data_IF_485095033383
#
_entry.id   IF_485095033383
#
_cell.length_a   1.000
_cell.length_b   1.000
_cell.length_c   1.000
_cell.angle_alpha   90.00
_cell.angle_beta   90.00
_cell.angle_gamma   90.00
#
_symmetry.space_group_name_H-M   'P 1'
#
loop_
_entity.id
_entity.type
_entity.pdbx_description
1 polymer ?
#
# COMPACT_ATOMS: atom_id res chain seq x y z
N UNK A 1 1.84 1.85 5.05
CA UNK A 1 1.59 2.86 4.00
C UNK A 1 1.18 4.22 4.42
N UNK A 2 0.33 4.27 5.18
CA UNK A 2 -0.40 5.31 6.25
C UNK A 2 1.03 5.74 6.93
N UNK A 3 1.30 5.13 8.02
CA UNK A 3 2.71 5.40 8.80
C UNK A 3 4.06 6.33 8.14
N UNK A 4 4.37 5.71 7.17
CA UNK A 4 5.44 6.41 5.75
C UNK A 4 4.97 7.43 5.45
N UNK A 5 3.98 7.46 4.59
CA UNK A 5 2.97 8.52 3.39
C UNK A 5 3.10 9.80 4.70
N UNK A 6 2.05 9.44 5.51
CA UNK A 6 1.57 10.15 6.41
C UNK A 6 2.75 10.44 7.59
N UNK A 7 2.90 10.14 8.35
CA UNK A 7 4.29 10.73 9.34
C UNK A 7 5.41 11.11 8.71
N UNK A 8 6.38 9.95 8.46
CA UNK A 8 7.67 10.48 7.55
C UNK A 8 7.40 11.18 6.94
N UNK A 9 6.88 10.69 5.13
CA UNK A 9 7.06 11.69 4.59
C UNK A 9 6.67 13.09 4.40
N UNK A 10 4.89 13.26 5.39
CA UNK A 10 4.57 14.55 5.38
C UNK A 10 5.54 15.29 6.66
N UNK A 11 6.01 14.79 7.50
CA UNK A 11 7.27 15.59 8.29
C UNK A 11 8.53 16.01 7.85
N UNK A 12 8.97 14.86 6.83
CA UNK A 12 10.48 15.62 6.11
C UNK A 12 9.54 16.54 5.09
N UNK A 13 8.25 16.73 4.18
CA UNK A 13 7.82 17.55 3.36
C UNK A 13 7.49 19.03 3.95
N UNK A 14 6.56 18.76 4.61
CA UNK A 14 6.70 19.97 5.80
C UNK A 14 7.41 20.69 6.26
N UNK A 15 9.03 19.91 6.57
CA UNK A 15 10.07 20.50 7.30
C UNK A 15 10.52 21.26 6.09
N UNK A 16 10.93 20.85 5.27
CA UNK A 16 11.94 21.29 3.82
C UNK A 16 11.06 22.39 3.07
N UNK A 17 9.31 22.43 3.11
CA UNK A 17 8.82 23.15 2.89
C UNK A 17 9.05 25.27 3.06
N UNK A 18 9.02 25.00 4.68
CA UNK A 18 9.29 26.11 6.07
C UNK A 18 10.94 26.20 5.58
N UNK A 19 11.79 25.28 5.41
CA UNK A 19 13.21 25.73 5.32
C UNK A 19 13.23 26.40 4.07
N UNK A 20 12.98 25.83 2.98
CA UNK A 20 12.41 26.82 1.53
C UNK A 20 11.97 28.28 1.70
N UNK A 21 10.82 28.30 2.83
CA UNK A 21 10.16 29.42 2.66
C UNK A 21 11.05 30.26 3.79
N UNK A 22 11.29 30.21 4.62
CA UNK A 22 12.18 31.08 5.41
C UNK A 22 13.79 30.87 5.47
N UNK A 23 14.19 29.96 5.16
CA UNK A 23 15.65 30.51 5.03
C UNK A 23 16.02 29.58 3.71
N UNK A 24 15.73 30.21 2.01
CA UNK A 24 16.01 30.33 0.94
C UNK A 24 16.40 28.61 0.75
N UNK A 25 15.72 27.67 0.94
CA UNK A 25 16.29 26.62 1.08
C UNK A 25 17.94 26.16 1.55
N UNK A 26 18.37 26.87 2.90
CA UNK A 26 19.68 26.47 2.98
C UNK A 26 19.00 25.62 4.46
N UNK A 27 20.00 24.79 5.22
CA UNK A 27 20.08 24.51 6.54
C UNK A 27 20.23 25.42 7.53
N UNK A 28 19.22 26.03 8.18
CA UNK A 28 19.44 27.08 9.02
C UNK A 28 20.35 26.19 10.20
N UNK A 29 21.17 27.15 10.79
CA UNK A 29 22.28 27.17 12.29
C UNK A 29 20.55 27.28 13.19
N UNK A 30 21.61 26.52 14.46
CA UNK A 30 20.52 26.56 15.60
C UNK A 30 20.67 27.95 16.21
N UNK A 31 19.79 28.65 17.02
CA UNK A 31 19.50 29.85 17.76
C UNK A 31 19.26 29.22 18.87
N UNK A 32 18.74 29.89 19.72
CA UNK A 32 17.96 29.58 21.17
C UNK A 32 17.80 28.40 21.53
N UNK A 33 17.65 27.65 22.10
CA UNK A 33 17.75 26.24 22.72
C UNK A 33 16.64 26.00 23.94
N UNK A 34 15.65 25.13 24.23
CA UNK A 34 15.03 25.44 25.34
C UNK A 34 14.98 24.05 25.55
N UNK A 35 14.44 23.97 27.11
CA UNK A 35 14.15 22.30 27.67
C UNK A 35 14.16 21.15 26.63
N UNK A 36 12.74 21.99 26.22
CA UNK A 36 12.42 20.58 25.34
C UNK A 36 13.07 20.37 24.26
N UNK A 37 14.07 21.05 23.68
CA UNK A 37 15.08 21.20 22.49
C UNK A 37 15.72 19.66 23.22
N UNK A 38 16.08 19.96 23.99
CA UNK A 38 17.41 18.82 25.05
C UNK A 38 16.52 17.78 25.44
N UNK A 39 15.30 17.50 26.00
CA UNK A 39 14.66 16.06 26.10
C UNK A 39 14.31 15.42 24.18
N UNK A 40 14.21 16.32 23.37
CA UNK A 40 13.84 15.80 22.18
C UNK A 40 14.76 15.07 21.29
N UNK A 41 16.28 16.11 22.21
CA UNK A 41 17.26 15.28 21.68
C UNK A 41 17.91 14.00 21.68
N UNK A 42 17.78 13.47 23.40
CA UNK A 42 17.74 12.57 24.48
C UNK A 42 16.77 11.81 23.80
N UNK A 43 15.71 11.82 23.54
CA UNK A 43 14.64 10.42 23.62
C UNK A 43 14.82 9.76 22.41
N UNK A 44 15.19 11.07 21.24
CA UNK A 44 15.63 10.23 19.37
C UNK A 44 16.98 9.05 20.06
N UNK A 45 17.98 9.98 20.27
CA UNK A 45 19.28 9.00 20.38
C UNK A 45 19.31 8.23 21.69
N UNK A 46 18.23 7.86 22.31
CA UNK A 46 17.98 6.61 22.85
C UNK A 46 16.89 5.82 22.09
N UNK A 47 16.54 5.95 21.39
CA UNK A 47 15.64 5.36 20.43
C UNK A 47 16.70 5.09 19.43
N UNK A 48 17.87 5.85 18.79
CA UNK A 48 19.19 5.05 18.08
C UNK A 48 19.68 3.92 18.87
N UNK A 49 20.28 4.32 20.24
CA UNK A 49 21.07 3.10 20.87
C UNK A 49 19.82 1.65 21.16
N UNK A 50 18.80 2.20 21.32
CA UNK A 50 17.92 1.04 21.11
C UNK A 50 17.79 0.19 20.06
N UNK A 51 17.75 0.96 19.10
CA UNK A 51 17.55 0.22 17.49
C UNK A 51 18.96 -0.72 17.16
N UNK A 52 20.05 0.13 17.60
CA UNK A 52 21.13 -0.55 17.51
C UNK A 52 21.58 -2.41 18.38
N UNK A 53 21.18 -1.72 19.60
CA UNK A 53 20.77 -3.03 20.53
C UNK A 53 20.20 -3.97 19.76
N UNK A 54 18.60 -3.81 19.25
CA UNK A 54 17.97 -5.10 18.67
C UNK A 54 18.46 -5.39 17.33
N UNK A 55 18.80 -4.41 16.64
CA UNK A 55 19.94 -4.61 14.95
C UNK A 55 20.90 -6.12 16.01
N UNK A 56 21.89 -5.49 17.05
CA UNK A 56 22.47 -6.49 17.08
C UNK A 56 22.83 -8.05 17.66
N UNK A 57 21.13 -8.22 18.23
CA UNK A 57 20.44 -9.00 18.88
C UNK A 57 19.68 -10.02 17.18
N UNK A 58 19.69 -9.38 16.19
CA UNK A 58 18.71 -10.18 15.01
C UNK A 58 17.19 -9.22 15.35
N UNK A 59 16.89 -8.66 16.32
CA UNK A 59 15.06 -8.57 16.48
C UNK A 59 14.66 -7.33 15.73
N UNK A 60 14.42 -7.78 14.55
CA UNK A 60 14.20 -6.70 13.45
C UNK A 60 12.86 -6.03 13.92
N UNK A 61 11.91 -6.80 14.28
CA UNK A 61 10.74 -6.28 14.36
C UNK A 61 10.97 -4.77 15.80
N UNK A 62 11.84 -5.21 16.65
CA UNK A 62 11.63 -4.51 17.64
C UNK A 62 12.45 -3.29 17.55
N UNK A 63 13.59 -3.13 16.60
CA UNK A 63 14.71 -2.66 15.78
C UNK A 63 13.37 -1.76 14.58
N UNK A 64 12.37 -2.05 14.16
CA UNK A 64 11.92 -1.10 13.22
C UNK A 64 10.82 -0.39 14.37
N UNK A 65 10.34 -0.69 15.39
CA UNK A 65 9.47 0.11 16.86
C UNK A 65 10.15 0.75 16.75
N UNK A 66 11.51 0.50 17.16
CA UNK A 66 12.28 2.14 17.53
C UNK A 66 12.20 3.24 16.31
N UNK A 67 12.23 2.51 15.52
CA UNK A 67 12.27 3.36 13.82
C UNK A 67 11.00 4.55 14.54
N UNK A 68 9.93 3.43 14.15
CA UNK A 68 8.74 4.57 14.04
C UNK A 68 8.72 5.02 15.73
N UNK A 69 8.62 4.95 16.58
CA UNK A 69 9.02 5.17 17.99
C UNK A 69 10.18 7.03 17.66
N UNK A 70 10.72 6.96 17.03
CA UNK A 70 11.88 8.26 16.70
C UNK A 70 10.44 9.10 16.30
N UNK A 71 9.83 8.60 15.34
CA UNK A 71 9.29 8.86 13.91
C UNK A 71 7.82 9.56 14.51
N UNK A 72 7.50 9.26 15.29
CA UNK A 72 6.46 9.48 16.45
C UNK A 72 6.74 10.71 17.34
N UNK A 73 8.05 10.34 18.09
CA UNK A 73 8.83 11.67 19.10
C UNK A 73 8.56 12.96 18.07
N UNK A 74 9.40 12.50 16.65
CA UNK A 74 9.34 14.06 15.84
C UNK A 74 8.46 14.63 15.65
N UNK A 75 7.68 13.79 15.08
CA UNK A 75 6.10 14.59 14.83
C UNK A 75 5.13 15.44 16.47
N UNK A 76 5.25 15.02 17.46
CA UNK A 76 4.96 15.15 18.48
C UNK A 76 6.02 16.74 18.81
N UNK A 77 7.23 16.38 18.71
CA UNK A 77 7.94 17.84 18.92
C UNK A 77 7.62 19.07 17.88
N UNK A 78 7.41 18.82 16.80
CA UNK A 78 6.83 19.21 15.44
C UNK A 78 5.61 20.03 15.73
N UNK A 79 4.78 19.42 16.04
CA UNK A 79 3.37 19.81 16.48
C UNK A 79 3.49 20.86 18.09
N UNK A 80 4.25 20.11 18.85
CA UNK A 80 4.17 21.04 20.15
C UNK A 80 4.95 22.51 19.93
N UNK A 81 6.23 22.53 19.13
CA UNK A 81 6.95 23.53 19.15
C UNK A 81 6.18 24.62 18.16
N UNK A 82 5.14 24.35 17.30
CA UNK A 82 4.34 24.65 16.52
C UNK A 82 5.17 25.69 15.45
N UNK A 83 5.96 25.48 14.54
CA UNK A 83 6.82 26.40 13.41
C UNK A 83 6.42 27.13 12.82
N UNK A 84 5.08 27.03 12.75
CA UNK A 84 4.26 27.88 11.65
C UNK A 84 4.01 29.48 12.57
N UNK A 85 3.41 28.87 14.14
CA UNK A 85 2.97 30.26 14.70
C UNK A 85 5.06 30.79 15.09
N UNK A 86 5.64 30.53 15.37
CA UNK A 86 6.91 30.92 15.17
C UNK A 86 7.41 31.69 14.39
N UNK A 87 7.14 31.08 13.14
CA UNK A 87 7.63 32.00 11.38
C UNK A 87 6.52 33.23 11.89
N UNK A 88 5.28 33.22 12.32
CA UNK A 88 3.99 34.18 12.05
C UNK A 88 4.78 35.26 13.42
N UNK A 89 4.74 34.74 14.34
CA UNK A 89 5.80 35.79 15.48
C UNK A 89 7.06 36.22 14.84
N UNK A 90 7.55 35.89 14.12
CA UNK A 90 8.76 35.80 13.37
C UNK A 90 10.27 35.86 14.50
N UNK A 91 9.63 34.83 15.17
CA UNK A 91 10.74 34.10 16.22
C UNK A 91 11.78 33.37 15.17
N UNK A 92 12.93 34.00 14.61
CA UNK A 92 13.39 33.17 13.59
C UNK A 92 14.66 32.28 14.51
N UNK A 93 15.02 32.56 15.35
CA UNK A 93 16.02 32.08 16.53
C UNK A 93 15.72 30.70 17.19
N UNK A 94 13.92 30.87 17.61
CA UNK A 94 13.54 29.23 17.95
C UNK A 94 13.28 28.35 16.47
N UNK A 95 12.45 29.17 15.91
CA UNK A 95 12.24 28.36 14.32
C UNK A 95 13.89 27.72 13.54
N UNK A 96 14.50 28.22 13.59
CA UNK A 96 16.06 27.79 13.41
C UNK A 96 16.43 26.43 13.71
N UNK A 97 16.13 27.28 15.44
CA UNK A 97 16.55 25.69 16.04
C UNK A 97 15.34 24.20 15.97
N UNK A 98 14.17 24.67 16.12
CA UNK A 98 13.19 23.71 15.83
C UNK A 98 13.07 22.89 14.44
N UNK A 99 13.67 23.71 13.46
CA UNK A 99 13.74 23.30 12.22
C UNK A 99 15.32 22.25 11.69
N UNK A 100 16.20 22.82 12.40
CA UNK A 100 17.62 22.21 12.45
C UNK A 100 17.09 20.85 12.93
N UNK A 101 16.59 20.66 14.41
CA UNK A 101 16.97 19.64 15.43
C UNK A 101 15.37 18.37 14.67
N UNK A 102 14.36 18.72 13.94
CA UNK A 102 13.51 18.19 12.73
C UNK A 102 14.19 17.16 12.16
N UNK A 103 15.39 18.34 11.14
CA UNK A 103 15.95 17.55 10.25
C UNK A 103 17.30 16.91 10.86
N UNK A 104 17.85 16.79 11.96
CA UNK A 104 18.82 15.59 12.67
C UNK A 104 18.03 15.05 13.23
N UNK A 105 16.53 14.47 13.35
CA UNK A 105 15.91 13.54 13.50
C UNK A 105 15.84 12.49 12.29
N UNK A 106 15.54 13.35 11.08
CA UNK A 106 15.00 12.85 10.06
C UNK A 106 16.10 12.10 9.35
N UNK A 107 17.18 12.89 9.70
CA UNK A 107 18.32 11.92 9.38
C UNK A 107 18.91 10.92 10.16
N UNK A 108 18.45 10.47 11.42
CA UNK A 108 18.67 9.74 11.91
C UNK A 108 17.67 8.54 11.50
N UNK A 109 16.27 8.60 11.39
CA UNK A 109 15.19 8.02 10.87
C UNK A 109 15.94 7.48 9.56
N UNK A 110 16.20 8.22 8.91
CA UNK A 110 16.43 7.53 7.20
C UNK A 110 17.99 6.49 7.64
N UNK A 111 18.77 7.26 8.76
CA UNK A 111 20.04 6.04 8.32
C UNK A 111 19.54 4.86 9.23
N UNK A 112 18.56 4.68 10.40
CA UNK A 112 18.13 3.31 11.10
C UNK A 112 17.14 2.54 9.71
N UNK A 113 16.80 3.32 8.65
CA UNK A 113 15.65 2.56 7.78
C UNK A 113 16.40 2.16 6.66
N UNK A 114 18.13 2.61 6.83
CA UNK A 114 18.89 2.27 5.84
C UNK A 114 19.04 0.85 5.19
N UNK A 115 19.27 0.24 5.96
CA UNK A 115 19.24 -1.43 5.55
C UNK A 115 18.08 -2.27 4.92
N UNK A 116 16.64 -1.42 5.28
CA UNK A 116 15.22 -1.56 4.82
C UNK A 116 15.13 -0.99 3.59
N UNK A 117 15.11 0.35 3.66
CA UNK A 117 14.69 0.93 2.39
C UNK A 117 15.44 1.67 1.87
N UNK A 118 17.14 1.03 1.10
CA UNK A 118 17.85 2.13 0.63
C UNK A 118 17.84 2.90 0.09
N UNK A 119 16.74 3.14 -0.84
CA UNK A 119 16.43 4.29 -2.15
C UNK A 119 16.24 5.63 -1.14
N UNK A 120 15.09 4.73 -0.80
CA UNK A 120 14.41 6.11 0.45
C UNK A 120 15.46 6.67 1.39
N UNK A 121 15.84 6.28 2.05
CA UNK A 121 17.29 6.88 2.72
C UNK A 121 18.08 7.62 1.95
N UNK A 122 18.83 7.21 0.89
CA UNK A 122 19.85 8.54 0.33
C UNK A 122 19.15 9.01 -0.40
N UNK A 123 17.83 9.10 -0.87
CA UNK A 123 16.37 10.34 -1.09
C UNK A 123 16.45 11.35 0.23
N UNK A 124 16.31 10.78 1.16
CA UNK A 124 16.18 11.97 2.25
C UNK A 124 17.57 12.44 2.48
N UNK A 125 18.72 11.91 2.73
CA UNK A 125 20.32 12.26 3.18
C UNK A 125 20.23 13.42 1.96
N UNK A 126 19.88 13.09 0.67
CA UNK A 126 20.16 14.22 -0.32
C UNK A 126 19.04 15.42 -0.21
N UNK A 127 18.18 15.39 0.23
CA UNK A 127 17.21 16.14 0.41
C UNK A 127 17.52 17.34 1.38
N UNK A 128 18.37 16.41 2.38
CA UNK A 128 18.98 17.21 3.74
C UNK A 128 20.31 18.13 3.26
N UNK A 129 20.80 17.51 2.27
CA UNK A 129 22.09 18.34 1.88
C UNK A 129 22.72 17.46 2.20
N UNK A 130 22.92 16.46 2.74
CA UNK A 130 23.93 15.29 3.45
C UNK A 130 24.60 14.10 2.65
N UNK A 131 25.66 14.05 1.87
CA UNK A 131 26.55 13.61 0.89
C UNK A 131 27.33 12.55 1.15
N UNK A 132 26.96 12.26 2.75
CA UNK A 132 27.33 10.77 3.14
C UNK A 132 26.99 9.42 3.03
N UNK A 133 27.40 9.00 2.85
CA UNK A 133 26.61 6.97 3.09
C UNK A 133 26.27 6.72 4.88
N UNK A 134 25.21 6.19 5.43
CA UNK A 134 24.53 6.38 6.07
C UNK A 134 25.63 5.39 7.50
N UNK A 135 25.99 5.30 8.05
CA UNK A 135 27.19 4.81 9.28
C UNK A 135 26.72 5.09 10.73
N UNK A 136 26.98 4.05 11.46
CA UNK A 136 26.13 3.44 13.12
C UNK A 136 27.03 4.76 13.59
N UNK A 137 28.22 5.72 13.54
CA UNK A 137 28.28 7.34 14.20
C UNK A 137 27.23 8.54 13.66
N UNK A 138 26.43 8.29 12.64
CA UNK A 138 25.43 9.36 12.66
C UNK A 138 24.12 8.90 13.36
N UNK A 139 23.97 7.27 14.39
CA UNK A 139 22.87 7.09 15.42
C UNK A 139 23.64 7.27 16.60
N UNK A 140 24.85 8.00 16.83
CA UNK A 140 25.33 8.29 18.28
C UNK A 140 25.72 9.46 18.67
N UNK A 141 25.95 10.60 17.30
CA UNK A 141 26.14 11.77 17.61
C UNK A 141 24.92 12.29 17.26
N UNK A 142 25.05 13.81 17.61
CA UNK A 142 23.68 14.84 17.26
C UNK A 142 24.90 16.07 16.65
N UNK A 143 23.86 16.95 15.74
CA UNK A 143 24.95 18.03 15.27
C UNK A 143 25.47 16.97 13.89
N UNK A 144 25.16 16.58 13.00
CA UNK A 144 25.57 15.58 11.77
C UNK A 144 25.35 16.49 11.08
N UNK A 145 24.60 17.26 10.46
CA UNK A 145 23.82 17.99 9.27
C UNK A 145 24.92 19.76 9.35
N UNK A 146 25.31 20.20 8.62
CA UNK A 146 25.77 21.34 8.83
C UNK A 146 25.03 22.64 8.13
N UNK A 147 25.35 23.43 9.36
CA UNK A 147 24.34 25.03 8.84
C UNK A 147 25.19 24.96 7.66
N UNK A 148 23.92 26.08 6.21
CA UNK A 148 24.67 26.53 5.53
C UNK A 148 24.28 25.34 4.03
N UNK A 149 24.62 24.27 4.10
CA UNK A 149 24.56 23.60 3.17
C UNK A 149 22.64 23.45 2.40
N UNK A 150 22.83 23.26 1.28
CA UNK A 150 21.53 23.39 0.35
C UNK A 150 20.35 22.27 0.51
N UNK A 151 19.68 22.47 1.06
CA UNK A 151 18.51 21.11 0.93
C UNK A 151 17.20 21.39 0.26
N UNK A 152 17.05 20.23 -0.42
CA UNK A 152 15.90 20.32 -1.58
C UNK A 152 14.49 19.58 -1.20
N UNK A 153 13.49 20.68 -1.58
CA UNK A 153 12.32 20.59 -1.50
C UNK A 153 11.52 19.90 -2.69
N UNK A 154 11.37 18.81 -2.30
CA UNK A 154 10.43 17.98 -3.57
C UNK A 154 9.01 17.10 -3.35
N UNK A 155 8.42 16.44 -4.92
CA UNK A 155 7.41 15.79 -4.18
C UNK A 155 7.53 14.94 -2.70
N UNK A 156 6.42 14.56 -2.64
CA UNK A 156 6.25 13.70 -1.74
C UNK A 156 7.17 12.47 -1.29
N UNK A 157 7.91 12.03 -0.61
CA UNK A 157 8.96 10.63 -0.86
C UNK A 157 8.27 9.76 -0.69
N UNK A 158 6.67 9.58 -0.29
CA UNK A 158 5.73 8.17 -0.62
C UNK A 158 5.26 8.98 -1.44
N UNK A 159 4.59 8.13 -2.37
CA UNK A 159 3.35 8.57 -3.50
C UNK A 159 2.22 7.94 -2.51
N UNK A 160 1.24 8.54 -2.10
CA UNK A 160 -0.11 7.95 -1.75
C UNK A 160 -0.41 7.16 -2.98
N UNK A 161 -0.33 5.94 -3.14
CA UNK A 161 -1.25 5.03 -4.00
C UNK A 161 -2.79 4.81 -4.35
N UNK A 162 -3.23 5.31 -4.54
CA UNK A 162 -4.48 5.78 -4.88
C UNK A 162 -4.95 4.12 -4.65
N UNK A 163 -6.02 3.71 -4.02
CA UNK A 163 -6.81 2.53 -3.71
C UNK A 163 -7.16 1.46 -4.90
N UNK A 164 -7.18 2.09 -6.22
CA UNK A 164 -7.25 1.58 -7.57
C UNK A 164 -5.76 1.16 -8.21
N UNK A 165 -4.85 1.59 -7.44
CA UNK A 165 -3.57 1.28 -8.38
C UNK A 165 -3.32 0.19 -6.76
N UNK A 166 -3.30 0.22 -5.76
CA UNK A 166 -2.97 -0.95 -5.02
C UNK A 166 -3.92 -2.21 -5.59
N UNK A 167 -4.96 -2.39 -5.52
CA UNK A 167 -5.65 -3.41 -6.33
C UNK A 167 -4.87 -3.91 -7.35
N UNK A 168 -4.31 -3.39 -8.44
CA UNK A 168 -3.60 -3.51 -9.46
C UNK A 168 -2.17 -4.75 -9.12
N UNK A 169 -1.59 -3.60 -8.04
CA UNK A 169 -0.60 -4.68 -7.85
C UNK A 169 -0.30 -5.58 -6.56
N UNK A 170 -1.19 -5.75 -5.75
CA UNK A 170 -1.76 -6.76 -4.94
C UNK A 170 -2.38 -8.05 -5.71
N UNK A 171 -2.97 -8.21 -6.83
CA UNK A 171 -2.76 -8.76 -7.41
C UNK A 171 -1.66 -10.26 -8.05
N UNK A 172 -0.82 -9.60 -7.71
CA UNK A 172 0.94 -10.40 -8.01
C UNK A 172 1.18 -11.32 -6.88
N UNK A 173 0.37 -10.68 -5.45
CA UNK A 173 0.45 -11.53 -3.98
C UNK A 173 -1.10 -12.24 -3.58
N UNK A 174 -1.22 -12.72 -4.46
CA UNK A 174 -2.37 -13.79 -4.59
C UNK A 174 -1.63 -14.52 -2.61
N UNK A 175 -3.24 -14.01 -2.28
CA UNK A 175 -3.27 -14.96 -0.79
C UNK A 175 -3.40 -16.34 -1.12
N UNK A 176 -2.01 -17.13 -0.90
CA UNK A 176 -2.10 -18.31 -1.27
C UNK A 176 -3.39 -19.29 -0.53
N UNK A 177 -4.10 -19.87 -0.77
CA UNK A 177 -5.19 -20.73 -0.23
C UNK A 177 -4.39 -21.90 -0.39
N UNK A 178 -4.67 -22.88 1.22
CA UNK A 178 -4.57 -24.06 1.49
C UNK A 178 -5.30 -24.94 0.85
N UNK A 179 -5.32 -26.08 0.27
CA UNK A 179 -5.64 -27.49 -0.54
C UNK A 179 -7.20 -27.71 0.44
N UNK A 180 -7.51 -27.31 1.48
CA UNK A 180 -8.72 -27.47 2.62
C UNK A 180 -9.57 -26.37 2.25
N UNK A 181 -8.91 -25.15 2.19
CA UNK A 181 -9.76 -23.95 1.45
C UNK A 181 -10.37 -24.24 0.22
N UNK A 182 -9.61 -24.55 -0.75
CA UNK A 182 -9.85 -24.94 -2.29
C UNK A 182 -10.85 -26.08 -2.57
N UNK A 183 -10.97 -27.47 -1.49
CA UNK A 183 -11.78 -27.95 -1.60
C UNK A 183 -13.24 -27.56 -1.05
N UNK A 184 -13.28 -26.89 -0.67
CA UNK A 184 -14.66 -25.90 -0.38
C UNK A 184 -15.01 -25.75 -1.36
N UNK A 185 -14.77 -25.19 -2.83
CA UNK A 185 -15.38 -24.72 -3.48
C UNK A 185 -15.62 -26.11 -5.11
N UNK A 186 -17.04 -26.29 -4.98
CA UNK A 186 -17.31 -26.88 -5.73
C UNK A 186 -17.78 -26.73 -7.19
N UNK A 187 -16.78 -27.23 -7.73
CA UNK A 187 -16.69 -26.92 -9.50
C UNK A 187 -17.33 -28.02 -10.14
N UNK A 188 -17.97 -27.48 -11.17
CA UNK A 188 -19.03 -28.80 -12.20
C UNK A 188 -18.73 -28.91 -13.46
N UNK A 189 -19.15 -29.65 -14.22
CA UNK A 189 -19.40 -29.33 -15.42
C UNK A 189 -21.01 -29.31 -15.93
N UNK A 190 -21.09 -27.99 -16.53
CA UNK A 190 -22.21 -27.69 -16.97
C UNK A 190 -22.44 -27.46 -17.87
N UNK A 191 -23.43 -28.12 -18.52
CA UNK A 191 -24.42 -28.00 -20.10
C UNK A 191 -25.06 -27.23 -20.06
N UNK A 192 -24.62 -26.09 -20.91
CA UNK A 192 -25.70 -25.23 -21.54
C UNK A 192 -26.95 -25.45 -21.97
N UNK A 193 -28.23 -25.21 -21.52
CA UNK A 193 -29.25 -25.92 -22.14
C UNK A 193 -30.47 -24.90 -23.30
N UNK A 194 -30.04 -23.38 -22.63
CA UNK A 194 -30.32 -22.38 -23.00
C UNK A 194 -29.90 -21.16 -22.87
N UNK A 195 -29.54 -19.89 -23.71
CA UNK A 195 -29.44 -18.66 -23.13
C UNK A 195 -30.46 -17.70 -24.00
N UNK A 196 -30.28 -16.67 -23.27
CA UNK A 196 -31.23 -15.11 -23.41
C UNK A 196 -30.09 -13.94 -22.90
N UNK A 197 -30.67 -12.77 -23.57
CA UNK A 197 -30.11 -11.89 -22.83
C UNK A 197 -30.92 -11.59 -21.93
N UNK A 198 -30.66 -10.94 -20.82
CA UNK A 198 -30.97 -10.11 -19.57
C UNK A 198 -31.77 -8.61 -20.05
N UNK A 199 -33.87 -8.51 -20.19
CA UNK A 199 -33.84 -7.20 -20.72
C UNK A 199 -33.25 -5.57 -19.73
N UNK A 200 -33.38 -4.89 -20.57
CA UNK A 200 -32.14 -3.73 -20.05
C UNK A 200 -31.24 -3.80 -19.50
N UNK A 201 -30.20 -4.77 -19.97
CA UNK A 201 -28.92 -5.09 -19.79
C UNK A 201 -27.87 -5.76 -20.76
N UNK A 202 -26.96 -4.76 -21.24
CA UNK A 202 -25.69 -4.93 -22.57
C UNK A 202 -24.99 -5.73 -22.21
N UNK A 203 -24.87 -6.48 -20.95
CA UNK A 203 -23.78 -7.08 -20.26
C UNK A 203 -23.61 -8.38 -19.88
N UNK A 204 -25.42 -8.88 -19.50
CA UNK A 204 -25.45 -9.58 -18.96
C UNK A 204 -26.28 -10.70 -19.70
N UNK A 205 -26.22 -11.96 -19.95
CA UNK A 205 -26.51 -13.48 -20.36
C UNK A 205 -27.24 -14.48 -18.82
N UNK A 206 -28.72 -15.05 -18.76
CA UNK A 206 -29.51 -15.95 -18.48
C UNK A 206 -29.35 -16.67 -19.20
N UNK A 207 -28.59 -18.07 -18.67
CA UNK A 207 -28.35 -19.17 -19.23
C UNK A 207 -28.83 -20.36 -17.96
N UNK A 208 -29.76 -21.14 -18.31
CA UNK A 208 -29.92 -22.49 -17.92
C UNK A 208 -28.86 -23.33 -18.18
N UNK A 209 -28.18 -24.27 -17.17
CA UNK A 209 -26.89 -24.82 -17.29
C UNK A 209 -27.69 -26.43 -16.68
N UNK A 210 -27.71 -27.32 -17.23
CA UNK A 210 -27.75 -28.82 -16.91
C UNK A 210 -26.83 -29.51 -15.80
N UNK A 211 -26.73 -29.58 -14.59
CA UNK A 211 -25.79 -29.74 -14.01
C UNK A 211 -25.79 -31.52 -13.64
N UNK A 212 -26.71 -32.36 -14.67
CA UNK A 212 -26.75 -33.48 -14.14
C UNK A 212 -27.31 -33.83 -12.95
N UNK A 213 -27.10 -35.16 -12.15
CA UNK A 213 -27.71 -35.40 -10.67
C UNK A 213 -28.32 -34.00 -9.83
N UNK A 214 -27.19 -32.75 -10.02
CA UNK A 214 -27.48 -32.05 -9.36
C UNK A 214 -28.84 -30.85 -9.81
N UNK A 215 -29.48 -31.18 -10.61
CA UNK A 215 -30.55 -30.48 -11.69
C UNK A 215 -30.11 -29.36 -12.40
N UNK A 216 -30.73 -28.76 -12.89
CA UNK A 216 -30.83 -27.49 -14.03
C UNK A 216 -30.68 -26.30 -12.52
N UNK A 217 -29.76 -25.46 -12.93
CA UNK A 217 -29.63 -24.43 -12.62
C UNK A 217 -29.69 -23.31 -13.73
N UNK A 218 -30.49 -22.02 -12.63
CA UNK A 218 -30.23 -20.33 -13.73
C UNK A 218 -28.82 -20.08 -13.13
N UNK A 219 -28.33 -19.08 -14.01
CA UNK A 219 -27.15 -18.57 -13.99
C UNK A 219 -27.10 -17.43 -14.66
N UNK A 220 -26.63 -16.27 -14.14
CA UNK A 220 -26.32 -15.13 -14.73
C UNK A 220 -25.04 -14.83 -14.92
N UNK A 221 -24.69 -13.79 -15.77
CA UNK A 221 -23.37 -13.86 -16.33
C UNK A 221 -23.02 -12.51 -17.34
N UNK A 222 -21.90 -11.93 -16.68
CA UNK A 222 -21.21 -10.93 -17.45
C UNK A 222 -21.03 -10.98 -19.16
N UNK A 223 -21.33 -11.82 -19.54
CA UNK A 223 -20.53 -12.53 -20.89
C UNK A 223 -21.27 -11.65 -21.87
N UNK A 224 -22.28 -10.87 -22.47
CA UNK A 224 -22.72 -10.89 -23.31
C UNK A 224 -22.35 -9.59 -24.11
N UNK A 225 -21.43 -9.26 -24.28
CA UNK A 225 -20.58 -8.21 -24.96
C UNK A 225 -19.59 -9.35 -25.70
N UNK A 226 -19.46 -10.30 -25.26
CA UNK A 226 -18.35 -11.13 -26.05
C UNK A 226 -18.99 -12.61 -26.81
N UNK A 227 -19.98 -13.07 -26.06
CA UNK A 227 -21.14 -13.95 -26.53
C UNK A 227 -22.43 -13.91 -27.20
N UNK A 228 -22.56 -14.25 -27.98
CA UNK A 228 -24.13 -14.57 -28.41
C UNK A 228 -24.90 -15.30 -27.69
N UNK A 229 -26.03 -15.59 -27.42
CA UNK A 229 -26.37 -16.77 -26.54
C UNK A 229 -26.61 -18.26 -27.74
N UNK A 230 -26.91 -17.97 -28.80
CA UNK A 230 -26.48 -19.32 -29.44
C UNK A 230 -25.51 -20.12 -29.76
N UNK A 231 -24.17 -18.84 -29.43
CA UNK A 231 -23.20 -19.76 -29.22
C UNK A 231 -22.81 -20.23 -27.89
N UNK A 232 -23.75 -20.40 -26.97
CA UNK A 232 -23.23 -21.11 -25.88
C UNK A 232 -23.87 -22.43 -26.18
N UNK A 233 -25.48 -22.06 -26.57
CA UNK A 233 -25.84 -23.64 -26.79
C UNK A 233 -25.23 -24.65 -26.69
N UNK A 234 -25.59 -26.05 -25.56
CA UNK A 234 -25.01 -27.27 -26.22
C UNK A 234 -23.47 -27.48 -25.37
N UNK A 235 -22.73 -26.27 -24.93
CA UNK A 235 -21.43 -26.13 -24.77
C UNK A 235 -21.36 -26.75 -23.20
N UNK A 236 -19.56 -27.49 -22.77
CA UNK A 236 -19.82 -28.21 -21.65
C UNK A 236 -18.55 -26.99 -21.20
N UNK A 237 -19.60 -26.18 -19.63
CA UNK A 237 -18.85 -25.08 -19.54
C UNK A 237 -18.61 -25.56 -17.60
N UNK A 238 -17.15 -24.87 -16.97
CA UNK A 238 -17.03 -25.04 -15.85
C UNK A 238 -17.79 -24.42 -15.00
N UNK A 239 -18.48 -24.54 -13.92
CA UNK A 239 -19.59 -24.19 -12.90
C UNK A 239 -19.28 -24.38 -11.52
N UNK A 240 -18.98 -22.87 -10.79
CA UNK A 240 -19.17 -22.86 -9.47
C UNK A 240 -20.44 -23.17 -8.93
N UNK A 241 -20.30 -24.57 -8.42
CA UNK A 241 -22.43 -24.84 -8.17
C UNK A 241 -22.63 -24.76 -6.33
N UNK A 242 -21.54 -24.49 -5.27
CA UNK A 242 -22.37 -23.74 -4.02
C UNK A 242 -21.86 -22.52 -3.79
N UNK A 243 -21.77 -21.91 -4.41
CA UNK A 243 -22.24 -20.14 -4.09
C UNK A 243 -23.73 -19.79 -3.75
N UNK A 244 -23.79 -19.20 -3.06
CA UNK A 244 -25.26 -18.05 -2.16
C UNK A 244 -25.43 -17.94 -3.45
N UNK A 245 -27.17 -18.03 -3.99
CA UNK A 245 -28.14 -17.64 -4.97
C UNK A 245 -28.21 -15.83 -4.50
N UNK A 246 -27.44 -15.35 -5.78
CA UNK A 246 -27.91 -13.75 -5.72
C UNK A 246 -28.51 -13.33 -6.69
N UNK A 247 -29.26 -12.04 -6.33
CA UNK A 247 -30.10 -11.04 -7.66
C UNK A 247 -28.99 -10.62 -8.31
N UNK A 248 -29.41 -10.68 -9.72
CA UNK A 248 -28.25 -9.41 -10.84
C UNK A 248 -29.81 -8.97 -11.79
N UNK A 249 -29.67 -7.64 -11.03
CA UNK A 249 -31.11 -7.02 -12.21
C UNK A 249 -32.77 -7.57 -12.17
N UNK A 250 -32.53 -8.28 -10.56
CA UNK A 250 -33.83 -8.91 -10.20
C UNK A 250 -33.90 -10.40 -10.81
N UNK A 251 -32.99 -10.72 -11.32
CA UNK A 251 -32.87 -12.40 -11.93
C UNK A 251 -32.18 -13.00 -11.00
N UNK A 252 -32.75 -13.85 -10.25
CA UNK A 252 -32.24 -14.67 -9.66
C UNK A 252 -30.62 -16.06 -10.09
N UNK A 253 -29.36 -16.09 -9.57
CA UNK A 253 -28.07 -16.93 -10.02
C UNK A 253 -27.85 -17.71 -9.30
N UNK A 254 -28.16 -18.82 -9.28
CA UNK A 254 -27.79 -19.89 -8.16
C UNK A 254 -26.38 -21.14 -8.71
N UNK A 255 -25.37 -20.33 -9.26
CA UNK A 255 -23.99 -20.14 -9.56
C UNK A 255 -23.08 -19.33 -10.08
N UNK A 256 -21.93 -19.79 -11.13
CA UNK A 256 -21.04 -19.04 -11.43
C UNK A 256 -20.62 -19.91 -12.37
N UNK A 257 -20.53 -19.46 -13.92
CA UNK A 257 -19.78 -19.98 -14.59
C UNK A 257 -17.91 -19.25 -14.56
N UNK A 258 -17.00 -20.33 -14.84
CA UNK A 258 -15.88 -19.80 -14.97
C UNK A 258 -15.40 -19.18 -16.26
N UNK A 259 -14.66 -17.88 -16.45
CA UNK A 259 -14.18 -17.46 -17.44
C UNK A 259 -12.41 -16.82 -17.02
N UNK A 260 -11.79 -16.81 -18.43
CA UNK A 260 -10.33 -15.93 -18.21
C UNK A 260 -10.89 -14.72 -18.96
N UNK A 261 -10.21 -13.77 -18.37
CA UNK A 261 -9.91 -12.10 -18.62
C UNK A 261 -9.23 -11.58 -18.75
N UNK A 262 -8.66 -10.96 -19.87
CA UNK A 262 -7.75 -10.00 -19.86
C UNK A 262 -8.00 -8.86 -20.56
N UNK A 263 -7.42 -7.61 -20.11
CA UNK A 263 -7.76 -6.29 -20.94
C UNK A 263 -8.40 -6.08 -22.38
N UNK A 264 -8.60 -7.07 -22.97
CA UNK A 264 -8.85 -6.89 -24.53
C UNK A 264 -10.45 -8.21 -24.99
N UNK A 265 -10.22 -9.09 -24.17
CA UNK A 265 -11.08 -9.86 -24.91
C UNK A 265 -11.45 -11.02 -23.06
N UNK A 266 -12.77 -11.71 -23.12
CA UNK A 266 -13.03 -12.69 -22.54
C UNK A 266 -13.50 -13.89 -23.14
N UNK A 267 -12.89 -14.64 -22.27
CA UNK A 267 -13.33 -16.67 -22.98
C UNK A 267 -13.49 -17.34 -21.38
N UNK A 268 -14.69 -18.16 -22.01
CA UNK A 268 -15.37 -18.81 -20.87
C UNK A 268 -14.77 -20.36 -21.27
N UNK A 269 -14.67 -20.78 -19.60
CA UNK A 269 -14.34 -22.06 -19.53
C UNK A 269 -14.60 -23.56 -20.29
N UNK A 270 -14.40 -24.13 -21.32
CA UNK A 270 -15.09 -25.21 -21.66
C UNK A 270 -14.06 -26.48 -21.33
N UNK A 271 -14.79 -27.25 -21.46
CA UNK A 271 -14.10 -28.87 -21.46
C UNK A 271 -13.66 -29.31 -22.47
N UNK A 272 -12.82 -29.87 -22.88
CA UNK A 272 -12.45 -30.12 -24.20
C UNK A 272 -12.85 -31.65 -24.22
N UNK A 273 -14.07 -32.44 -25.05
CA UNK A 273 -13.94 -33.48 -25.10
C UNK A 273 -15.62 -33.90 -24.72
N UNK A 274 -16.13 -35.14 -25.23
CA UNK A 274 -17.36 -35.17 -24.22
C UNK A 274 -17.28 -35.46 -22.47
N UNK A 275 -18.18 -35.18 -22.09
CA UNK A 275 -18.00 -35.74 -20.78
C UNK A 275 -19.75 -35.67 -19.80
N UNK A 276 -19.73 -36.08 -19.01
CA UNK A 276 -21.55 -36.48 -18.54
C UNK A 276 -21.72 -34.64 -17.40
N UNK A 277 -22.73 -34.01 -17.78
CA UNK A 277 -23.18 -32.80 -16.78
C UNK A 277 -23.33 -33.75 -15.54
N UNK A 278 -22.80 -32.57 -14.45
CA UNK A 278 -22.66 -32.89 -13.21
C UNK A 278 -21.41 -33.26 -12.77
N UNK A 279 -20.59 -33.56 -13.71
CA UNK A 279 -19.31 -34.17 -13.70
C UNK A 279 -18.19 -33.54 -12.56
N UNK A 280 -17.74 -33.98 -11.39
CA UNK A 280 -16.63 -33.28 -10.60
C UNK A 280 -15.55 -32.92 -11.05
N UNK A 281 -14.58 -31.31 -11.27
CA UNK A 281 -13.68 -31.16 -11.25
C UNK A 281 -13.02 -30.67 -10.19
N UNK A 282 -11.82 -31.59 -10.32
CA UNK A 282 -10.74 -31.49 -9.03
C UNK A 282 -8.95 -31.25 -9.40
#
# INVERSE_FOLDING_TARGET
NSDLANDYGNLLHRTLAMIKKYYSSTMPRPGAHEQIDEKFKHDILQCCKEYQQFMDQYSLTQAVEKVMEALAISNKYFDERKPWVLAKQKDFDKLSTVLFNVCESLLKVATMFSPIMPDSSEEVFSRLGFDQKASKYMLETWNILKPGKKTVHAEPLFAKRDQKEIKRSEVLMTDTIDFDQFKKVNLRVGKVISAERVPKSEKLLKLLVDLGELGSRQIVAGIAKYYKPEDLIGKNIVVVSNLKPVKLMGIESEGMLLAAKDDTDLKILTIDGEISPGAQIS
#
